data_IF_654968755250
#
_entry.id   IF_654968755250
#
_cell.length_a   1.000
_cell.length_b   1.000
_cell.length_c   1.000
_cell.angle_alpha   90.00
_cell.angle_beta   90.00
_cell.angle_gamma   90.00
#
_symmetry.space_group_name_H-M   'P 1'
#
loop_
_entity.id
_entity.type
_entity.pdbx_description
1 polymer ?
#
# COMPACT_ATOMS: atom_id res chain seq x y z
N UNK A 1 -48.36 -43.35 2.02
CA UNK A 1 -47.61 -43.47 0.88
C UNK A 1 -47.55 -43.01 0.10
N UNK A 2 -46.44 -42.03 -0.18
CA UNK A 2 -45.06 -41.21 -0.13
C UNK A 2 -45.51 -39.94 -0.43
N UNK A 3 -44.82 -39.34 0.73
CA UNK A 3 -44.41 -37.64 0.38
C UNK A 3 -43.01 -37.77 -0.26
N UNK A 4 -42.75 -36.48 -1.10
CA UNK A 4 -41.54 -36.26 -1.56
C UNK A 4 -41.99 -34.52 -2.68
N UNK A 5 -41.77 -33.61 -1.64
CA UNK A 5 -40.48 -32.24 -1.55
C UNK A 5 -40.10 -32.64 -2.81
N UNK A 6 -39.51 -31.07 -3.25
CA UNK A 6 -38.45 -30.37 -3.47
C UNK A 6 -38.96 -28.73 -4.46
N UNK A 7 -38.47 -27.16 -4.21
CA UNK A 7 -37.57 -27.07 -3.95
C UNK A 7 -37.73 -25.65 -3.05
N UNK A 8 -37.29 -24.97 -2.14
CA UNK A 8 -36.02 -23.98 -2.36
C UNK A 8 -36.67 -22.54 -2.17
N UNK A 9 -36.76 -22.02 -0.99
CA UNK A 9 -36.79 -20.82 -0.99
C UNK A 9 -35.88 -19.74 -1.24
N UNK A 10 -35.27 -18.66 -1.90
CA UNK A 10 -34.24 -17.95 -2.14
C UNK A 10 -33.75 -17.02 -1.22
N UNK A 11 -33.09 -17.70 -0.65
CA UNK A 11 -32.36 -16.31 0.35
C UNK A 11 -31.35 -15.42 -0.61
N UNK A 12 -31.32 -14.16 -0.11
CA UNK A 12 -30.41 -13.26 -1.14
C UNK A 12 -29.63 -12.85 -0.03
N UNK A 13 -29.03 -13.69 -0.32
CA UNK A 13 -27.07 -12.97 0.65
C UNK A 13 -26.96 -11.95 0.41
N UNK A 14 -26.68 -10.97 1.58
CA UNK A 14 -26.72 -9.79 1.98
C UNK A 14 -25.13 -10.00 2.67
N UNK A 15 -23.92 -9.43 1.56
CA UNK A 15 -22.97 -9.30 2.31
C UNK A 15 -22.99 -8.15 3.44
N UNK A 16 -22.30 -8.49 4.65
CA UNK A 16 -22.31 -7.52 5.97
C UNK A 16 -20.54 -7.46 5.82
N UNK A 17 -20.57 -5.90 5.06
CA UNK A 17 -18.94 -5.56 5.28
C UNK A 17 -18.79 -5.36 6.69
N UNK A 18 -18.15 -6.31 7.55
CA UNK A 18 -17.95 -6.22 9.14
C UNK A 18 -16.83 -5.28 8.98
N UNK A 19 -16.88 -4.12 9.19
CA UNK A 19 -15.89 -2.96 10.06
C UNK A 19 -15.63 -3.31 11.08
N UNK A 20 -13.94 -4.09 10.89
CA UNK A 20 -13.52 -4.73 12.10
C UNK A 20 -12.70 -2.80 12.75
N UNK A 21 -13.69 -2.56 13.92
CA UNK A 21 -12.84 -1.51 14.64
C UNK A 21 -11.70 -2.30 15.59
N UNK A 22 -10.95 -1.80 15.00
CA UNK A 22 -9.58 -2.05 16.01
C UNK A 22 -9.24 -1.59 17.27
N UNK A 23 -9.59 -2.23 18.44
CA UNK A 23 -9.59 -1.03 19.85
C UNK A 23 -8.02 -1.26 19.74
N UNK A 24 -7.30 -0.25 19.11
CA UNK A 24 -5.91 0.21 20.09
C UNK A 24 -5.61 -0.01 21.26
N UNK A 25 -5.16 -1.14 21.89
CA UNK A 25 -4.47 -0.81 23.29
C UNK A 25 -3.31 0.29 23.40
N UNK A 26 -3.90 1.10 23.81
CA UNK A 26 -2.79 2.68 24.06
C UNK A 26 -1.86 2.15 25.77
N UNK A 27 -0.87 1.82 25.19
CA UNK A 27 0.33 2.55 25.97
C UNK A 27 -0.14 3.33 26.86
N UNK A 28 -0.24 3.69 28.04
CA UNK A 28 -0.01 4.71 28.95
C UNK A 28 0.96 5.66 28.84
N UNK A 29 0.84 6.79 28.44
CA UNK A 29 1.75 7.81 28.61
C UNK A 29 1.08 8.99 29.71
N UNK A 30 0.82 9.47 30.82
CA UNK A 30 0.23 10.08 31.51
C UNK A 30 0.88 11.34 31.14
N UNK A 31 -0.27 12.17 30.65
CA UNK A 31 -0.37 13.94 30.91
C UNK A 31 -1.93 13.95 31.01
N UNK A 32 -2.14 14.31 32.19
CA UNK A 32 -3.30 15.10 32.35
C UNK A 32 -4.51 15.93 31.50
N UNK A 33 -5.29 15.33 31.64
CA UNK A 33 -6.59 15.91 31.40
C UNK A 33 -6.97 17.25 30.45
N UNK A 34 -8.03 16.83 29.71
CA UNK A 34 -9.15 17.58 28.85
C UNK A 34 -9.69 17.03 27.90
N UNK A 35 -11.38 16.70 27.98
CA UNK A 35 -11.71 15.88 26.76
C UNK A 35 -11.40 16.60 25.24
N UNK A 36 -10.99 16.29 24.67
CA UNK A 36 -10.87 16.18 23.07
C UNK A 36 -11.31 14.61 22.73
N UNK A 37 -12.71 14.87 21.94
CA UNK A 37 -12.96 13.78 21.29
C UNK A 37 -12.60 13.57 19.81
N UNK A 38 -11.44 14.16 19.73
CA UNK A 38 -10.76 14.58 18.55
C UNK A 38 -10.27 13.01 17.98
N UNK A 39 -10.87 12.64 16.50
CA UNK A 39 -9.89 10.93 16.53
C UNK A 39 -8.86 11.12 16.29
N UNK A 40 -8.14 9.68 16.96
CA UNK A 40 -6.50 9.61 16.93
C UNK A 40 -5.89 10.45 15.58
N UNK A 41 -4.85 11.07 15.33
CA UNK A 41 -4.05 11.18 14.17
C UNK A 41 -4.04 10.38 13.64
N UNK A 42 -3.53 10.31 12.19
CA UNK A 42 -3.44 8.96 11.47
C UNK A 42 -2.02 8.87 11.89
N UNK A 43 -1.74 7.68 12.24
CA UNK A 43 0.11 7.41 12.78
C UNK A 43 0.56 7.14 10.93
N UNK A 44 1.90 7.98 10.97
CA UNK A 44 2.83 8.50 10.60
C UNK A 44 3.84 7.30 10.60
N UNK A 45 4.75 6.82 9.53
CA UNK A 45 5.54 6.02 9.41
C UNK A 45 5.33 4.66 9.69
N UNK A 46 4.27 3.95 8.86
CA UNK A 46 3.71 2.98 9.05
C UNK A 46 3.12 2.49 7.74
N UNK A 47 3.41 0.53 7.85
CA UNK A 47 2.39 0.25 6.85
C UNK A 47 1.63 -1.27 7.36
N UNK A 48 0.46 -0.94 7.09
CA UNK A 48 -0.67 -2.26 7.45
C UNK A 48 -0.61 -3.02 6.58
N UNK A 49 -0.06 -4.28 6.86
CA UNK A 49 -0.64 -5.56 5.79
C UNK A 49 -1.92 -6.43 7.04
N UNK A 50 -2.96 -6.74 5.87
CA UNK A 50 -4.52 -7.08 6.76
C UNK A 50 -4.22 -6.04 8.14
N UNK A 51 -4.23 -5.20 8.26
CA UNK A 51 -4.33 -4.15 9.47
C UNK A 51 -3.73 -4.85 10.69
N UNK A 52 -2.24 -5.54 10.19
CA UNK A 52 -0.94 -5.63 11.42
C UNK A 52 -0.27 -4.60 10.41
N UNK A 53 -0.22 -3.33 11.35
CA UNK A 53 0.80 -2.26 11.55
C UNK A 53 1.94 -2.84 11.50
N UNK A 54 2.97 -2.32 10.90
CA UNK A 54 4.37 -2.75 10.84
C UNK A 54 5.54 -1.00 10.83
N UNK A 55 6.38 -0.30 11.47
CA UNK A 55 6.83 0.37 11.29
C UNK A 55 7.85 0.77 10.26
N UNK A 56 7.79 1.74 9.58
CA UNK A 56 8.70 1.47 8.67
C UNK A 56 10.50 2.36 9.29
N UNK A 57 11.21 1.20 9.53
CA UNK A 57 12.69 1.59 10.12
C UNK A 57 13.32 2.24 9.25
N UNK A 58 13.60 2.04 8.26
CA UNK A 58 14.11 2.96 6.92
C UNK A 58 13.74 3.46 5.74
N UNK A 59 13.78 4.41 5.28
CA UNK A 59 13.37 5.05 4.11
C UNK A 59 14.54 5.10 2.64
N UNK A 60 14.80 4.51 1.77
CA UNK A 60 15.71 5.03 0.95
C UNK A 60 14.76 5.01 -0.72
N UNK A 61 15.52 5.72 -1.50
CA UNK A 61 15.28 5.74 -3.19
C UNK A 61 16.27 5.30 -3.96
N UNK A 62 16.00 5.35 -5.08
CA UNK A 62 17.13 5.39 -6.87
C UNK A 62 16.47 6.39 -7.18
N UNK A 63 17.42 7.06 -7.98
CA UNK A 63 17.00 7.75 -8.80
C UNK A 63 17.24 7.08 -10.30
N UNK A 64 16.21 6.84 -11.02
CA UNK A 64 16.41 6.09 -12.24
C UNK A 64 16.14 6.89 -13.11
N UNK A 65 17.01 7.69 -13.23
CA UNK A 65 16.57 9.08 -14.35
C UNK A 65 15.15 8.94 -15.01
N UNK A 66 15.49 10.31 -16.03
CA UNK A 66 14.06 10.91 -16.65
C UNK A 66 13.18 11.01 -15.35
N UNK A 67 13.27 11.50 -14.37
CA UNK A 67 12.38 11.30 -13.50
C UNK A 67 11.59 10.31 -12.91
N UNK A 68 12.24 9.35 -13.04
CA UNK A 68 11.95 7.51 -12.68
C UNK A 68 12.57 7.60 -11.16
N UNK A 69 11.74 6.99 -10.48
CA UNK A 69 12.20 6.75 -9.00
C UNK A 69 11.32 5.15 -8.42
N UNK A 70 12.91 4.45 -7.52
CA UNK A 70 12.29 3.20 -7.09
C UNK A 70 12.36 3.70 -5.70
N UNK A 71 11.16 3.84 -4.99
CA UNK A 71 11.10 4.17 -3.49
C UNK A 71 10.96 2.66 -2.88
N UNK A 72 11.78 2.84 -1.49
CA UNK A 72 11.80 1.50 -0.69
C UNK A 72 11.40 2.18 0.61
N UNK A 73 10.41 1.22 1.41
CA UNK A 73 10.27 1.53 2.76
C UNK A 73 10.29 0.11 3.14
N UNK A 74 11.64 0.20 3.91
CA UNK A 74 11.71 -1.17 5.40
C UNK A 74 11.02 -1.34 6.30
N UNK A 75 10.91 -2.40 6.36
CA UNK A 75 9.74 -2.88 7.81
C UNK A 75 10.65 -3.74 8.64
N UNK A 76 12.00 -4.09 8.02
CA UNK A 76 12.71 -4.76 8.90
C UNK A 76 13.43 -4.08 8.79
N UNK A 77 14.94 -4.86 9.70
CA UNK A 77 16.21 -3.94 10.29
C UNK A 77 17.38 -4.93 8.90
N UNK A 78 17.38 -6.02 8.89
CA UNK A 78 17.76 -6.30 7.23
C UNK A 78 17.46 -6.24 6.02
N UNK A 79 16.46 -5.52 6.02
CA UNK A 79 16.04 -4.83 5.30
C UNK A 79 15.19 -5.71 3.66
N UNK A 80 14.95 -7.11 4.64
CA UNK A 80 13.81 -8.01 3.32
C UNK A 80 13.04 -7.75 3.64
N UNK A 81 12.07 -7.23 4.26
CA UNK A 81 10.45 -7.08 4.38
C UNK A 81 10.56 -5.88 4.37
N UNK A 82 9.94 -5.08 3.19
CA UNK A 82 9.83 -4.11 2.49
C UNK A 82 8.08 -4.14 1.27
N UNK A 83 8.31 -2.40 1.26
CA UNK A 83 7.55 -2.20 0.35
C UNK A 83 8.24 -1.32 -0.32
N UNK A 84 7.76 -1.83 -2.38
CA UNK A 84 8.81 -1.03 -2.96
C UNK A 84 7.95 -0.18 -4.17
N UNK A 85 7.89 0.79 -4.06
CA UNK A 85 6.88 2.12 -4.79
C UNK A 85 7.63 2.31 -6.04
N UNK A 86 7.30 2.05 -7.56
CA UNK A 86 8.08 2.21 -8.74
C UNK A 86 7.21 3.80 -9.31
N UNK A 87 8.05 4.68 -9.63
CA UNK A 87 6.68 5.52 -10.47
C UNK A 87 8.20 6.90 -11.25
N UNK A 88 7.23 7.31 -12.15
CA UNK A 88 7.86 8.74 -12.32
C UNK A 88 6.91 9.91 -11.51
N UNK A 89 8.00 11.08 -11.31
CA UNK A 89 7.35 11.97 -10.46
C UNK A 89 6.62 12.89 -11.04
N UNK A 90 6.42 13.20 -12.55
CA UNK A 90 5.85 14.38 -13.02
C UNK A 90 4.95 13.11 -13.01
N UNK A 91 4.52 12.69 -13.42
CA UNK A 91 2.99 11.77 -13.07
C UNK A 91 2.32 11.59 -11.69
N UNK A 92 3.01 10.66 -10.78
CA UNK A 92 2.63 10.48 -9.81
C UNK A 92 3.43 11.20 -8.18
N UNK A 93 4.20 12.00 -8.44
CA UNK A 93 4.16 12.84 -7.11
C UNK A 93 3.54 14.08 -7.22
N UNK A 94 2.38 14.56 -7.81
CA UNK A 94 2.23 15.50 -8.01
C UNK A 94 1.07 15.96 -6.62
N UNK A 95 0.95 15.19 -5.74
CA UNK A 95 0.29 15.03 -4.80
C UNK A 95 -1.50 15.05 -5.13
N UNK A 96 -1.58 14.79 -5.86
CA UNK A 96 -2.73 14.34 -6.37
C UNK A 96 -3.26 12.54 -6.00
N UNK A 97 -4.42 12.23 -6.33
CA UNK A 97 -4.74 10.74 -6.04
C UNK A 97 -4.40 10.13 -7.33
N UNK A 98 -3.27 8.76 -7.08
CA UNK A 98 -3.09 7.80 -8.39
C UNK A 98 -4.38 6.81 -7.96
N UNK A 99 -5.30 6.49 -8.92
CA UNK A 99 -5.90 5.01 -9.03
C UNK A 99 -5.12 4.15 -8.99
N UNK A 100 -5.32 2.87 -7.83
CA UNK A 100 -4.46 1.80 -8.35
C UNK A 100 -5.33 0.51 -9.09
N UNK A 101 -6.42 1.32 -9.46
CA UNK A 101 -7.76 0.16 -9.36
C UNK A 101 -7.97 -0.01 -11.26
N UNK A 102 -6.98 0.61 -12.18
CA UNK A 102 -6.45 0.52 -13.24
C UNK A 102 -5.33 0.72 -13.98
N UNK A 103 -5.42 0.01 -15.15
CA UNK A 103 -4.02 0.16 -16.20
C UNK A 103 -3.70 1.78 -16.30
N UNK A 104 -3.05 2.57 -16.21
CA UNK A 104 -2.78 3.88 -16.60
C UNK A 104 -2.67 3.70 -18.44
N UNK A 105 -2.56 4.99 -18.89
CA UNK A 105 -3.36 5.18 -19.94
C UNK A 105 -1.57 5.02 -21.15
N UNK A 106 -1.52 4.44 -21.94
CA UNK A 106 -0.16 4.06 -22.53
C UNK A 106 0.09 5.23 -22.83
N UNK A 107 2.08 5.74 -22.58
CA UNK A 107 3.13 6.59 -22.47
C UNK A 107 4.22 5.87 -22.74
N UNK A 108 5.36 6.78 -23.29
CA UNK A 108 6.39 6.63 -23.33
C UNK A 108 7.26 7.48 -22.48
N UNK A 109 8.67 7.22 -22.61
CA UNK A 109 9.89 7.29 -21.77
C UNK A 109 9.72 7.85 -20.29
N UNK A 110 8.38 7.46 -19.47
CA UNK A 110 7.96 7.49 -18.36
C UNK A 110 7.89 6.39 -17.41
N UNK A 111 7.98 5.96 -16.07
CA UNK A 111 7.43 4.88 -15.79
C UNK A 111 6.08 5.04 -16.05
N UNK A 112 5.60 3.80 -15.12
CA UNK A 112 4.41 3.34 -14.39
C UNK A 112 4.27 3.29 -12.96
N UNK A 113 3.12 3.79 -12.41
CA UNK A 113 3.23 2.90 -11.33
C UNK A 113 3.47 1.38 -10.99
N UNK A 114 3.97 1.17 -9.42
CA UNK A 114 3.84 -0.07 -9.65
C UNK A 114 4.07 -0.03 -7.88
N UNK A 115 3.29 -1.25 -7.99
CA UNK A 115 3.47 -1.53 -5.96
C UNK A 115 3.93 -2.68 -5.66
N UNK A 116 5.19 -3.10 -4.92
CA UNK A 116 5.52 -4.61 -4.60
C UNK A 116 5.48 -4.52 -3.27
N UNK A 117 5.42 -5.36 -2.36
CA UNK A 117 5.56 -5.81 -1.12
C UNK A 117 6.08 -7.20 -1.03
N UNK A 118 7.10 -7.25 -0.33
CA UNK A 118 8.46 -8.36 0.32
C UNK A 118 8.10 -8.49 1.45
N UNK A 119 7.96 -9.78 1.94
CA UNK A 119 7.70 -11.17 2.71
C UNK A 119 9.38 -10.68 3.69
N UNK A 120 9.02 -11.13 4.75
CA UNK A 120 10.26 -11.59 6.00
C UNK A 120 11.64 -12.22 5.14
N UNK A 121 11.05 -13.02 4.54
CA UNK A 121 11.82 -13.80 4.07
C UNK A 121 12.60 -13.84 2.71
N UNK A 122 12.29 -12.44 1.74
CA UNK A 122 12.73 -11.89 1.05
C UNK A 122 11.91 -12.15 -0.48
N UNK A 123 11.02 -13.03 -0.39
CA UNK A 123 10.10 -13.04 -1.47
C UNK A 123 9.21 -12.42 -1.41
N UNK A 124 8.42 -12.24 -2.91
CA UNK A 124 7.13 -11.12 -3.40
C UNK A 124 5.80 -11.76 -2.56
N UNK A 125 5.46 -11.29 -2.24
CA UNK A 125 4.02 -11.59 -1.42
C UNK A 125 2.79 -10.36 -2.84
N UNK A 126 2.90 -9.26 -2.87
CA UNK A 126 1.85 -8.21 -3.79
C UNK A 126 2.97 -7.67 -4.67
N UNK A 127 2.61 -8.23 -5.68
CA UNK A 127 3.56 -7.29 -7.57
C UNK A 127 2.24 -6.74 -8.75
N UNK A 128 2.42 -5.82 -8.39
CA UNK A 128 1.49 -5.14 -9.02
C UNK A 128 1.83 -4.00 -9.99
N UNK A 129 1.36 -3.56 -11.53
CA UNK A 129 1.93 -2.67 -12.22
C UNK A 129 0.83 -2.05 -12.92
N UNK A 130 1.01 -0.73 -13.16
CA UNK A 130 -0.01 0.34 -13.82
C UNK A 130 0.48 0.29 -15.36
N UNK A 131 1.41 -0.28 -15.77
CA UNK A 131 1.54 -0.55 -17.25
C UNK A 131 0.75 -1.10 -18.25
N UNK A 132 0.10 -0.67 -18.89
CA UNK A 132 -0.93 -1.70 -20.05
C UNK A 132 -0.57 -2.40 -20.81
N UNK A 133 0.37 -2.25 -21.04
CA UNK A 133 1.26 -3.49 -21.88
C UNK A 133 1.67 -4.66 -20.64
N UNK A 134 1.60 -4.86 -19.40
CA UNK A 134 1.84 -5.74 -19.13
C UNK A 134 0.64 -6.58 -18.27
N UNK A 135 0.12 -7.23 -19.01
CA UNK A 135 -1.66 -7.45 -18.53
C UNK A 135 -1.24 -8.93 -17.20
N UNK A 136 -0.15 -9.60 -17.39
CA UNK A 136 -0.20 -10.57 -16.38
C UNK A 136 0.31 -10.26 -14.91
N UNK A 137 0.45 -8.75 -14.83
CA UNK A 137 0.35 -8.62 -13.64
C UNK A 137 -1.14 -7.53 -12.63
N UNK A 138 -1.38 -7.85 -11.83
CA UNK A 138 -2.53 -7.49 -11.51
C UNK A 138 -2.51 -5.73 -10.95
N UNK A 139 -3.73 -5.33 -11.08
CA UNK A 139 -3.66 -3.89 -9.94
C UNK A 139 -4.50 -4.04 -8.88
N UNK A 140 -5.16 -3.34 -8.30
CA UNK A 140 -5.36 -3.02 -7.13
C UNK A 140 -7.06 -3.63 -6.96
N UNK A 141 -7.74 -4.27 -6.60
CA UNK A 141 -9.36 -4.59 -6.30
C UNK A 141 -10.00 -2.80 -5.90
N UNK A 142 -9.24 -2.25 -4.98
CA UNK A 142 -9.46 -0.62 -4.83
C UNK A 142 -8.51 -0.64 -4.15
N UNK A 143 -7.80 1.01 -4.18
CA UNK A 143 -6.74 2.07 -3.65
C UNK A 143 -6.54 3.01 -4.38
N UNK A 144 -6.16 3.77 -3.70
CA UNK A 144 -5.33 5.53 -3.82
C UNK A 144 -4.41 5.49 -3.26
N UNK A 145 -3.14 6.03 -4.16
CA UNK A 145 -2.05 6.06 -3.87
C UNK A 145 -1.75 7.55 -4.12
N UNK A 146 -1.46 8.74 -2.77
CA UNK A 146 -1.11 10.12 -3.19
C UNK A 146 0.48 9.94 -2.70
N UNK A 147 1.34 10.48 -3.67
CA UNK A 147 2.20 10.88 -3.29
C UNK A 147 2.78 12.67 -3.43
N UNK A 148 3.17 13.35 -2.59
CA UNK A 148 3.56 14.58 -2.67
C UNK A 148 4.99 14.89 -2.46
N UNK A 149 5.54 15.87 -2.41
CA UNK A 149 6.90 16.42 -1.93
C UNK A 149 8.17 16.09 -3.28
N UNK A 150 9.17 15.16 -2.12
CA UNK A 150 10.09 14.68 -3.15
C UNK A 150 11.51 13.72 -2.38
N UNK A 151 12.03 13.15 -3.19
CA UNK A 151 12.62 11.60 -2.69
C UNK A 151 13.63 12.45 -1.90
N UNK A 152 14.12 13.34 -2.66
CA UNK A 152 15.66 14.34 -2.36
C UNK A 152 15.43 15.24 -1.12
N UNK A 153 14.48 15.56 -0.99
CA UNK A 153 13.85 16.18 0.35
C UNK A 153 12.66 16.13 1.31
N UNK A 154 11.65 15.94 1.39
CA UNK A 154 10.69 16.04 2.51
C UNK A 154 9.68 14.89 1.27
N UNK A 155 9.13 13.41 1.23
CA UNK A 155 8.14 13.25 0.78
C UNK A 155 7.04 12.63 2.13
N UNK A 156 5.65 12.98 1.08
CA UNK A 156 4.53 12.09 1.70
C UNK A 156 4.13 11.40 1.00
N UNK A 157 3.47 9.66 1.53
CA UNK A 157 3.47 8.96 0.37
C UNK A 157 2.03 8.33 1.67
N UNK A 158 1.28 8.31 0.78
CA UNK A 158 -0.79 7.70 1.06
C UNK A 158 -0.89 6.44 0.07
N UNK A 159 -0.98 5.67 1.00
CA UNK A 159 -1.98 4.20 0.38
C UNK A 159 -3.42 3.99 1.19
N UNK A 160 -4.11 4.22 0.77
CA UNK A 160 -5.81 4.53 1.04
C UNK A 160 -6.13 3.10 1.05
N UNK A 161 -7.01 2.27 1.79
CA UNK A 161 -8.13 1.70 0.77
C UNK A 161 -7.38 0.56 0.26
N UNK A 162 -6.41 -0.01 0.30
CA UNK A 162 -5.59 -0.79 -0.56
C UNK A 162 -6.04 -2.32 -0.40
N UNK A 163 -6.44 -2.91 -1.47
CA UNK A 163 -7.08 -4.49 -1.71
C UNK A 163 -6.11 -4.96 -2.89
N UNK A 164 -5.56 -6.07 -2.36
CA UNK A 164 -5.02 -6.29 -3.75
C UNK A 164 -5.16 -8.07 -3.85
N UNK A 165 -4.83 -8.66 -4.82
CA UNK A 165 -4.40 -9.94 -4.93
C UNK A 165 -3.09 -10.21 -4.87
N UNK A 166 -2.72 -11.27 -3.59
CA UNK A 166 -1.52 -11.69 -4.12
C UNK A 166 -0.85 -12.78 -4.86
N UNK A 167 0.36 -13.19 -5.22
CA UNK A 167 0.88 -14.05 -5.91
C UNK A 167 0.66 -15.24 -5.46
N UNK A 168 0.20 -16.07 -4.15
CA UNK A 168 -0.28 -17.20 -3.33
C UNK A 168 -1.97 -16.85 -3.69
N UNK A 169 -2.60 -16.20 -4.44
CA UNK A 169 -3.70 -16.03 -4.63
C UNK A 169 -4.76 -15.16 -3.76
N UNK A 170 -4.57 -15.52 -2.97
CA UNK A 170 -5.34 -14.25 -1.67
C UNK A 170 -5.42 -13.28 -1.81
N UNK A 171 -6.60 -12.17 -1.49
CA UNK A 171 -6.41 -11.12 -0.97
C UNK A 171 -5.80 -10.90 -0.10
N UNK A 172 -5.38 -9.24 0.30
CA UNK A 172 -4.61 -8.53 1.32
C UNK A 172 -5.11 -7.20 1.27
N UNK A 173 -5.34 -6.47 2.51
CA UNK A 173 -5.74 -5.00 2.63
C UNK A 173 -4.16 -4.63 2.69
N UNK A 174 -3.47 -3.78 2.37
CA UNK A 174 -2.64 -2.80 2.32
C UNK A 174 -2.75 -1.08 2.56
N UNK A 175 -2.17 -0.69 3.60
CA UNK A 175 -2.16 0.91 3.81
C UNK A 175 -0.91 1.08 4.12
N UNK A 176 -0.24 2.33 3.35
CA UNK A 176 1.12 2.98 3.81
C UNK A 176 0.37 4.57 4.42
N UNK A 177 0.90 5.03 5.30
CA UNK A 177 1.32 6.29 5.76
C UNK A 177 3.01 6.43 6.16
N UNK A 178 3.73 7.17 5.25
CA UNK A 178 4.88 7.73 5.26
C UNK A 178 4.77 9.31 5.45
N UNK A 179 5.59 9.62 6.04
CA UNK A 179 5.86 11.82 6.20
C UNK A 179 7.56 11.45 6.31
N UNK A 180 8.20 11.76 5.96
CA UNK A 180 9.97 12.36 6.10
C UNK A 180 10.75 12.31 4.87
N UNK A 181 11.98 12.59 5.00
CA UNK A 181 13.31 12.60 4.36
C UNK A 181 13.75 10.74 3.85
N UNK A 182 14.40 10.39 2.46
CA UNK A 182 14.55 9.19 1.94
C UNK A 182 16.11 9.60 2.14
N UNK A 183 16.57 8.59 2.32
CA UNK A 183 18.25 8.44 1.53
C UNK A 183 18.87 7.81 0.49
N UNK A 184 19.41 8.49 -0.02
CA UNK A 184 19.62 7.85 -1.66
C UNK A 184 20.16 6.49 -1.52
N UNK A 185 19.76 5.61 -2.12
CA UNK A 185 20.58 4.11 -1.79
C UNK A 185 21.39 3.72 -2.77
N UNK A 186 22.77 3.94 -2.60
CA UNK A 186 23.72 3.72 -3.38
C UNK A 186 23.94 2.40 -3.79
N UNK A 187 23.46 2.33 -5.56
CA UNK A 187 24.15 1.38 -6.27
C UNK A 187 24.92 0.69 -6.53
N UNK A 188 25.26 -0.31 -6.00
CA UNK A 188 26.70 -1.22 -5.81
C UNK A 188 26.83 -1.56 -7.19
N UNK A 189 28.16 -0.89 -7.61
CA UNK A 189 28.94 -1.11 -9.10
C UNK A 189 28.99 -2.81 -9.12
N UNK A 190 28.88 -3.30 -9.97
CA UNK A 190 28.92 -4.67 -10.06
C UNK A 190 29.93 -4.56 -10.87
#
# INVERSE_FOLDING_TARGET
>A
MKTKQFLASAAKAAFALAVVVMMSAVFTACSKDNDDDNPPAPKTQVVALDGVEKPIVNAEYIDEKDGNYSLYLYLSADRKERVIITLNKDLHMTGSPVKLTEKEKKHTGKWYWGVEYDKPDGTILIDTWGNPSEDDYPVFTTGTLTISGSPESTINIKLENGLVKGKDGKEYSLTISYSGPMTEKKKKKK
#
